data_IF_275057078098
#
_entry.id   IF_275057078098
#
_cell.length_a   1.000
_cell.length_b   1.000
_cell.length_c   1.000
_cell.angle_alpha   90.00
_cell.angle_beta   90.00
_cell.angle_gamma   90.00
#
_symmetry.space_group_name_H-M   'P 1'
#
loop_
_entity.id
_entity.type
_entity.pdbx_description
1 polymer ?
#
# COMPACT_ATOMS: atom_id res chain seq x y z
N UNK A 1 0.89 8.39 -14.19
CA UNK A 1 0.19 8.85 -13.39
C UNK A 1 -1.52 8.96 -13.73
N UNK A 2 -1.88 9.22 -14.58
CA UNK A 2 -3.23 9.38 -15.47
C UNK A 2 -3.99 8.02 -15.98
N UNK A 3 -2.80 7.32 -16.15
CA UNK A 3 -3.20 5.36 -16.51
C UNK A 3 -3.67 5.07 -15.04
N UNK A 4 -2.90 4.87 -13.87
CA UNK A 4 -2.91 4.60 -12.25
C UNK A 4 -4.48 5.27 -12.18
N UNK A 5 -4.89 6.27 -12.38
CA UNK A 5 -5.99 6.66 -11.96
C UNK A 5 -7.11 5.71 -12.51
N UNK A 6 -7.15 6.29 -13.82
CA UNK A 6 -8.13 4.94 -14.92
C UNK A 6 -8.14 3.72 -14.18
N UNK A 7 -6.72 2.80 -13.91
CA UNK A 7 -6.65 1.72 -13.72
C UNK A 7 -7.55 1.23 -12.12
N UNK A 8 -7.46 2.46 -10.72
CA UNK A 8 -8.08 2.45 -9.84
C UNK A 8 -9.81 3.03 -10.06
N UNK A 9 -10.25 3.94 -10.96
CA UNK A 9 -11.73 3.88 -11.59
C UNK A 9 -12.36 2.78 -12.27
N UNK A 10 -11.39 2.06 -12.73
CA UNK A 10 -11.26 1.13 -13.34
C UNK A 10 -12.10 -0.43 -12.45
N UNK A 11 -11.49 -0.39 -10.99
CA UNK A 11 -11.61 -0.93 -10.30
C UNK A 11 -12.54 -0.68 -8.93
N UNK A 12 -12.78 0.57 -9.43
CA UNK A 12 -13.83 1.34 -8.00
C UNK A 12 -13.42 1.52 -7.00
N UNK A 13 -12.27 1.89 -7.12
CA UNK A 13 -11.31 2.76 -5.62
C UNK A 13 -11.57 3.89 -5.86
N UNK A 14 -11.61 4.43 -7.38
CA UNK A 14 -11.66 6.22 -7.58
C UNK A 14 -13.00 6.43 -8.03
N UNK A 15 -13.33 7.90 -7.80
CA UNK A 15 -14.28 8.29 -8.73
C UNK A 15 -14.01 9.54 -9.06
N UNK A 16 -14.40 10.18 -10.45
CA UNK A 16 -13.75 11.12 -10.98
C UNK A 16 -15.36 12.28 -10.35
N UNK A 17 -15.05 13.18 -10.24
CA UNK A 17 -15.89 14.27 -9.29
C UNK A 17 -15.62 15.76 -9.89
N UNK A 18 -14.89 15.77 -10.93
CA UNK A 18 -15.15 16.91 -12.18
C UNK A 18 -16.22 17.08 -12.42
N UNK A 19 -16.61 18.72 -12.65
CA UNK A 19 -17.82 19.34 -13.39
C UNK A 19 -17.49 19.38 -14.53
N UNK A 20 -18.73 19.28 -14.97
CA UNK A 20 -18.88 19.08 -16.97
C UNK A 20 -18.03 20.04 -17.25
N UNK A 21 -18.25 21.34 -16.75
CA UNK A 21 -17.09 22.66 -17.24
C UNK A 21 -16.03 22.96 -16.82
N UNK A 22 -15.39 22.13 -15.70
CA UNK A 22 -14.30 22.33 -14.84
C UNK A 22 -12.96 21.76 -16.22
N UNK A 23 -11.94 22.54 -15.91
CA UNK A 23 -10.33 22.46 -16.71
C UNK A 23 -9.41 21.72 -15.56
N UNK A 24 -9.71 21.52 -14.72
CA UNK A 24 -8.88 20.55 -13.67
C UNK A 24 -9.88 19.46 -13.00
N UNK A 25 -9.35 17.92 -13.17
CA UNK A 25 -9.94 17.13 -12.48
C UNK A 25 -10.02 16.94 -11.55
N UNK A 26 -10.70 16.54 -10.53
CA UNK A 26 -10.89 16.35 -9.32
C UNK A 26 -11.12 14.52 -8.84
N UNK A 27 -10.77 14.28 -7.84
CA UNK A 27 -10.86 12.63 -7.71
C UNK A 27 -10.93 12.45 -6.31
N UNK A 28 -11.79 11.34 -5.97
CA UNK A 28 -12.25 11.10 -4.59
C UNK A 28 -12.27 9.31 -4.72
N UNK A 29 -11.38 9.13 -3.43
CA UNK A 29 -11.24 7.83 -2.73
C UNK A 29 -12.80 7.29 -2.47
N UNK A 30 -12.95 6.45 -3.22
CA UNK A 30 -13.81 5.09 -2.85
C UNK A 30 -13.38 3.87 -2.10
N UNK A 31 -12.23 3.57 -1.82
CA UNK A 31 -11.70 2.32 -0.82
C UNK A 31 -12.00 2.24 -0.09
N UNK A 32 -12.47 3.48 1.10
CA UNK A 32 -13.27 2.63 2.17
C UNK A 32 -14.06 3.39 2.62
N UNK A 33 -15.02 3.40 3.27
CA UNK A 33 -16.07 4.17 4.10
C UNK A 33 -17.08 4.84 3.25
N UNK A 34 -17.45 4.36 2.01
CA UNK A 34 -18.49 4.59 0.86
C UNK A 34 -19.65 4.12 1.57
N UNK A 35 -20.79 4.00 0.67
CA UNK A 35 -22.28 3.59 1.29
C UNK A 35 -22.74 2.08 0.90
N UNK A 36 -21.91 1.78 -0.27
CA UNK A 36 -21.83 0.30 -0.39
C UNK A 36 -20.85 -0.50 -0.23
N UNK A 37 -20.19 -0.12 0.37
CA UNK A 37 -18.35 -0.57 0.38
C UNK A 37 -18.40 -1.19 1.96
N UNK A 38 -17.82 -2.78 1.71
CA UNK A 38 -18.00 -2.96 3.15
C UNK A 38 -16.71 -2.87 3.92
N UNK A 39 -15.95 -2.15 3.14
CA UNK A 39 -14.93 -1.62 4.11
C UNK A 39 -14.84 -0.47 4.87
N UNK A 40 -15.30 -0.62 5.98
CA UNK A 40 -15.40 0.68 6.50
C UNK A 40 -14.16 0.74 8.19
N UNK A 41 -13.60 1.89 8.01
CA UNK A 41 -12.84 2.40 8.67
C UNK A 41 -12.85 3.36 9.29
N UNK A 42 -12.78 3.19 11.34
CA UNK A 42 -12.63 4.35 11.77
C UNK A 42 -11.94 5.60 11.55
N UNK A 43 -11.85 6.61 12.25
CA UNK A 43 -10.54 7.74 11.89
C UNK A 43 -9.08 7.54 11.63
N UNK A 44 -9.24 6.31 13.26
CA UNK A 44 -7.67 5.88 13.73
C UNK A 44 -7.40 4.98 13.05
N UNK A 45 -7.94 3.95 12.12
CA UNK A 45 -7.72 3.07 11.14
C UNK A 45 -7.73 3.42 10.06
N UNK A 46 -8.45 4.50 9.67
CA UNK A 46 -8.00 5.08 8.06
C UNK A 46 -6.62 6.02 8.20
N UNK A 47 -6.05 6.51 9.73
CA UNK A 47 -4.75 6.94 9.08
C UNK A 47 -3.48 5.93 8.91
N UNK A 48 -3.97 5.04 10.01
CA UNK A 48 -2.87 3.73 10.02
C UNK A 48 -2.35 3.92 8.98
N UNK A 49 -3.94 3.21 8.17
CA UNK A 49 -3.60 2.60 6.77
C UNK A 49 -3.32 3.84 5.67
N UNK A 50 -3.51 4.85 5.86
CA UNK A 50 -2.96 5.75 4.80
C UNK A 50 -0.90 5.58 5.26
N UNK A 51 -0.81 6.04 6.15
CA UNK A 51 0.50 6.24 6.92
C UNK A 51 1.52 4.45 6.50
N UNK A 52 0.49 3.84 6.28
CA UNK A 52 1.46 2.55 6.24
C UNK A 52 1.46 2.83 4.81
N UNK A 53 0.59 2.77 3.41
CA UNK A 53 0.47 2.83 2.16
C UNK A 53 1.40 3.98 1.45
N UNK A 54 1.86 4.75 2.77
CA UNK A 54 2.49 5.73 1.99
C UNK A 54 4.31 5.88 2.55
N UNK A 55 4.55 4.91 3.08
CA UNK A 55 5.56 4.69 4.23
C UNK A 55 6.07 3.92 4.39
N UNK A 56 5.06 2.32 4.36
CA UNK A 56 5.74 0.58 4.07
C UNK A 56 5.47 0.56 6.16
N UNK A 57 6.25 0.02 6.04
CA UNK A 57 6.57 -0.90 7.48
C UNK A 57 6.63 0.22 8.55
N UNK A 58 5.93 0.58 9.69
CA UNK A 58 6.45 1.43 10.73
C UNK A 58 6.28 0.57 12.40
N UNK A 59 6.88 1.04 13.32
CA UNK A 59 6.43 1.09 14.72
C UNK A 59 5.14 2.03 15.30
N UNK A 60 4.36 1.42 16.35
CA UNK A 60 3.48 1.48 16.42
C UNK A 60 3.87 3.60 16.62
N UNK A 61 5.02 4.04 17.69
CA UNK A 61 5.65 4.95 18.10
C UNK A 61 5.74 5.69 16.90
N UNK A 62 6.12 5.79 15.91
CA UNK A 62 6.36 6.21 14.33
C UNK A 62 4.71 6.68 13.97
N UNK A 63 3.68 5.79 14.20
CA UNK A 63 2.75 5.98 13.30
C UNK A 63 2.19 6.80 13.85
N UNK A 64 1.94 6.96 15.54
CA UNK A 64 0.99 7.92 16.37
C UNK A 64 1.80 9.17 16.08
N UNK A 65 2.75 9.10 16.13
CA UNK A 65 3.58 10.65 15.74
C UNK A 65 3.06 10.99 13.89
N UNK A 66 3.26 10.14 13.09
CA UNK A 66 3.05 10.64 11.70
C UNK A 66 1.83 10.86 11.12
N UNK A 67 0.67 9.90 12.25
CA UNK A 67 -0.89 10.56 12.02
C UNK A 67 -1.41 11.44 12.86
N UNK A 68 -0.88 12.57 13.14
CA UNK A 68 -1.09 13.72 13.99
C UNK A 68 -2.29 14.48 13.29
N UNK A 69 -2.17 14.89 11.94
CA UNK A 69 -2.92 15.54 11.16
C UNK A 69 -3.61 14.57 10.72
N UNK A 70 -3.96 13.61 11.19
CA UNK A 70 -5.33 12.59 10.74
C UNK A 70 -6.70 12.32 11.34
N UNK A 71 -5.99 11.88 12.98
CA UNK A 71 -6.57 11.09 13.70
C UNK A 71 -5.11 11.08 14.80
N UNK A 72 -5.90 11.02 16.19
CA UNK A 72 -5.10 11.69 17.04
C UNK A 72 -5.09 10.07 18.10
N UNK A 73 -4.44 9.85 18.87
CA UNK A 73 -4.32 8.33 20.06
C UNK A 73 -3.64 9.35 21.23
N UNK A 74 -4.75 8.93 22.37
CA UNK A 74 -4.17 9.27 23.41
C UNK A 74 -2.49 8.89 24.14
N UNK A 75 -2.22 7.29 23.18
CA UNK A 75 -0.37 6.96 23.74
C UNK A 75 -0.54 5.73 22.68
N UNK A 76 0.82 5.31 22.83
CA UNK A 76 1.28 4.32 21.94
C UNK A 76 0.79 3.09 22.19
N UNK A 77 0.26 2.37 23.43
CA UNK A 77 -0.20 1.55 23.36
C UNK A 77 -1.81 1.07 22.36
N UNK A 78 -2.65 2.69 22.81
CA UNK A 78 -3.88 2.61 21.87
C UNK A 78 -3.40 2.47 20.51
N UNK A 79 -2.52 2.75 19.71
CA UNK A 79 -2.18 2.96 18.41
C UNK A 79 -1.89 1.23 18.16
N UNK A 80 -1.37 0.73 19.06
CA UNK A 80 -0.54 -0.72 18.96
C UNK A 80 -2.25 -1.84 18.77
N UNK A 81 -2.90 -1.13 20.20
CA UNK A 81 -4.13 -1.75 19.95
C UNK A 81 -5.19 -1.80 18.55
N UNK A 82 -4.93 -0.72 17.99
CA UNK A 82 -5.81 -0.35 16.65
C UNK A 82 -5.21 -1.14 15.78
N UNK A 83 -4.08 -1.49 16.07
CA UNK A 83 -3.13 -2.13 14.90
C UNK A 83 -3.47 -3.33 15.29
N UNK A 84 -3.66 -4.26 16.16
CA UNK A 84 -3.54 -5.26 16.76
C UNK A 84 -5.37 -6.14 15.74
N UNK A 85 -6.36 -5.07 16.21
CA UNK A 85 -7.68 -4.83 15.72
C UNK A 85 -7.86 -5.13 14.02
N UNK A 86 -6.70 -4.46 13.62
CA UNK A 86 -6.47 -4.66 11.99
C UNK A 86 -5.65 -5.86 11.85
N UNK A 87 -5.15 -6.17 12.40
CA UNK A 87 -4.44 -7.60 12.16
C UNK A 87 -5.23 -9.12 12.52
N UNK A 88 -6.33 -8.57 13.28
CA UNK A 88 -6.83 -9.51 13.93
C UNK A 88 -8.44 -9.28 13.24
N UNK A 89 -9.36 -8.44 12.52
CA UNK A 89 -10.16 -8.30 11.81
C UNK A 89 -10.87 -9.50 11.29
N UNK A 90 -11.93 -9.88 11.54
CA UNK A 90 -12.66 -11.71 11.17
C UNK A 90 -13.03 -11.08 9.60
N UNK A 91 -13.52 -9.66 8.87
CA UNK A 91 -13.63 -9.74 7.32
C UNK A 91 -12.00 -9.79 6.88
N UNK A 92 -11.04 -9.94 7.10
CA UNK A 92 -9.34 -10.34 6.72
C UNK A 92 -8.79 -9.25 7.45
N UNK A 93 -7.36 -9.51 7.53
CA UNK A 93 -6.52 -8.65 8.13
C UNK A 93 -5.76 -7.88 7.49
N UNK A 94 -5.91 -6.70 7.80
CA UNK A 94 -5.56 -5.51 7.05
C UNK A 94 -4.24 -5.13 7.31
N UNK A 95 -3.25 -5.28 8.39
CA UNK A 95 -2.17 -5.07 8.62
C UNK A 95 -1.23 -6.71 9.05
N UNK A 96 -0.01 -6.75 9.08
CA UNK A 96 1.27 -7.67 9.62
C UNK A 96 1.72 -7.33 10.58
N UNK A 97 1.65 -8.13 11.78
CA UNK A 97 3.16 -7.42 12.69
C UNK A 97 4.08 -7.94 12.34
N UNK A 98 5.38 -7.75 11.90
CA UNK A 98 6.32 -8.13 11.66
C UNK A 98 7.55 -8.89 12.68
N UNK A 99 8.24 -9.59 11.97
CA UNK A 99 8.95 -9.95 13.55
C UNK A 99 10.09 -9.01 13.96
N UNK A 100 10.56 -8.76 15.12
CA UNK A 100 11.46 -7.60 16.02
C UNK A 100 12.47 -7.96 15.64
N UNK A 101 13.03 -6.99 14.82
CA UNK A 101 14.56 -6.58 14.24
C UNK A 101 15.05 -6.72 15.79
N UNK A 102 16.39 -7.62 15.51
CA UNK A 102 17.35 -7.99 16.15
C UNK A 102 18.00 -6.47 17.34
N UNK A 103 17.92 -6.58 18.83
CA UNK A 103 18.39 -4.96 19.19
C UNK A 103 17.00 -4.60 19.34
N UNK A 104 15.85 -4.43 18.59
CA UNK A 104 14.89 -3.12 18.83
C UNK A 104 13.89 -4.03 19.61
N UNK A 105 13.28 -2.61 20.49
CA UNK A 105 11.92 -2.98 21.72
C UNK A 105 10.85 -3.44 20.89
N UNK A 106 10.73 -2.72 19.42
CA UNK A 106 9.21 -2.78 19.39
C UNK A 106 9.37 -3.42 17.79
N UNK A 107 8.10 -4.07 17.54
CA UNK A 107 8.08 -4.52 16.03
C UNK A 107 7.27 -3.50 15.24
N UNK A 108 7.01 -3.62 14.05
CA UNK A 108 7.32 -2.67 12.83
C UNK A 108 5.73 -3.50 12.32
N UNK A 109 4.72 -2.75 11.39
CA UNK A 109 3.51 -3.24 11.13
C UNK A 109 2.98 -2.83 9.39
N UNK A 110 2.99 -3.87 8.85
CA UNK A 110 2.96 -3.65 7.49
C UNK A 110 1.80 -3.67 6.64
N UNK A 111 1.03 -2.82 5.64
CA UNK A 111 -0.29 -3.24 5.08
C UNK A 111 -0.46 -4.20 4.42
N UNK A 112 -1.67 -5.20 3.89
CA UNK A 112 -1.98 -6.18 3.24
C UNK A 112 -2.46 -6.02 1.88
N UNK A 113 -2.60 -4.62 1.76
CA UNK A 113 -3.64 -4.49 0.36
C UNK A 113 -2.64 -4.69 -1.17
N UNK A 114 -1.33 -4.81 -1.00
CA UNK A 114 -0.53 -5.27 -2.30
C UNK A 114 0.08 -6.50 -2.31
N UNK A 115 -1.37 -7.30 -1.53
CA UNK A 115 -1.15 -8.98 -1.30
C UNK A 115 -0.03 -9.29 -0.07
N UNK A 116 0.29 -10.44 -0.03
CA UNK A 116 1.41 -11.00 1.39
C UNK A 116 2.53 -10.11 1.43
N UNK A 117 2.94 -10.61 2.59
CA UNK A 117 4.16 -9.55 2.75
C UNK A 117 4.69 -10.76 2.96
N UNK A 118 6.37 -11.03 2.40
CA UNK A 118 7.59 -12.26 2.85
C UNK A 118 7.94 -11.46 4.19
N UNK A 119 7.64 -12.42 5.35
CA UNK A 119 8.29 -11.95 6.46
C UNK A 119 9.98 -12.16 6.67
N UNK A 120 10.32 -13.14 5.77
CA UNK A 120 11.54 -13.55 5.63
C UNK A 120 12.35 -12.31 5.04
N UNK A 121 12.24 -11.68 4.08
CA UNK A 121 12.43 -10.51 3.39
C UNK A 121 13.10 -9.15 4.28
N UNK A 122 12.03 -9.04 5.13
CA UNK A 122 11.82 -7.82 6.36
C UNK A 122 12.65 -8.13 7.57
N UNK A 123 13.37 -9.26 7.71
CA UNK A 123 13.96 -9.54 8.57
C UNK A 123 15.90 -9.36 8.50
N UNK A 124 15.90 -9.48 7.67
CA UNK A 124 17.19 -9.43 7.04
C UNK A 124 17.30 -7.49 6.36
N UNK A 125 16.53 -6.47 6.25
CA UNK A 125 16.27 -5.43 5.62
C UNK A 125 16.26 -4.51 6.90
N UNK A 126 17.58 -3.86 7.27
CA UNK A 126 18.00 -2.87 8.23
C UNK A 126 18.56 -1.59 7.91
N UNK A 127 18.07 -1.81 6.16
CA UNK A 127 17.62 0.26 5.98
C UNK A 127 17.33 0.02 4.55
N UNK A 128 16.20 1.30 4.79
CA UNK A 128 14.89 0.71 4.10
C UNK A 128 14.32 1.76 2.74
N UNK A 129 15.19 2.78 3.57
CA UNK A 129 14.88 4.04 2.26
C UNK A 129 15.97 4.06 1.15
N UNK A 130 17.37 3.52 1.65
CA UNK A 130 18.63 3.55 0.66
C UNK A 130 18.24 1.98 -0.30
N UNK A 131 17.65 1.29 0.26
CA UNK A 131 17.56 -0.16 -0.52
C UNK A 131 16.34 -0.49 -1.42
N UNK A 132 15.37 0.50 -0.79
CA UNK A 132 13.71 0.62 -1.82
C UNK A 132 14.33 1.29 -2.92
N UNK A 133 15.06 2.35 -3.15
CA UNK A 133 15.16 2.67 -4.49
C UNK A 133 15.89 2.13 -5.16
N UNK A 134 17.13 1.46 -4.49
CA UNK A 134 17.65 0.37 -5.73
C UNK A 134 17.16 -0.87 -5.76
N UNK A 135 16.16 -1.57 -5.19
CA UNK A 135 15.37 -2.72 -5.69
C UNK A 135 14.06 -2.23 -6.52
N UNK A 136 13.54 -1.22 -6.56
CA UNK A 136 12.69 -0.77 -7.92
C UNK A 136 13.73 -0.55 -8.30
N UNK A 137 14.95 0.39 -8.63
CA UNK A 137 15.82 0.36 -9.62
C UNK A 137 16.09 -1.02 -11.09
N UNK A 138 16.36 -2.30 -10.05
CA UNK A 138 16.27 -3.51 -10.18
C UNK A 138 15.36 -3.84 -10.93
N UNK A 139 13.99 -3.68 -10.58
CA UNK A 139 12.56 -4.38 -10.92
C UNK A 139 12.15 -4.00 -11.96
N UNK A 140 12.33 -2.11 -12.06
CA UNK A 140 12.14 -1.82 -13.47
C UNK A 140 13.17 -2.04 -14.47
N UNK A 141 14.10 -2.26 -14.21
CA UNK A 141 14.93 -3.23 -15.33
C UNK A 141 14.82 -4.55 -15.62
N UNK A 142 14.49 -5.86 -14.89
CA UNK A 142 13.84 -6.56 -15.44
C UNK A 142 12.69 -6.72 -15.78
N UNK A 143 11.75 -6.10 -15.71
CA UNK A 143 10.36 -5.67 -15.87
C UNK A 143 10.83 -5.23 -17.43
N UNK A 144 11.51 -4.38 -18.02
CA UNK A 144 12.12 -3.99 -18.91
C UNK A 144 12.63 -4.63 -20.28
N UNK A 145 13.63 -5.75 -19.29
CA UNK A 145 13.92 -6.88 -20.66
C UNK A 145 12.57 -7.70 -20.79
N UNK A 146 11.85 -8.10 -19.77
CA UNK A 146 10.68 -8.69 -19.99
C UNK A 146 9.81 -8.33 -20.88
N UNK A 147 9.48 -6.99 -20.91
CA UNK A 147 8.87 -6.64 -22.29
C UNK A 147 9.23 -6.41 -23.38
N UNK A 148 10.29 -6.66 -23.51
CA UNK A 148 11.42 -6.76 -24.89
C UNK A 148 11.45 -8.29 -25.04
N UNK A 149 11.56 -9.37 -24.07
CA UNK A 149 11.27 -10.43 -24.54
C UNK A 149 9.80 -11.04 -25.22
N UNK A 150 8.70 -10.47 -24.55
CA UNK A 150 7.45 -10.34 -24.62
C UNK A 150 7.12 -10.02 -25.87
N UNK A 151 7.73 -8.94 -26.63
CA UNK A 151 7.60 -7.92 -27.42
C UNK A 151 8.11 -9.34 -28.77
N UNK A 152 9.24 -9.78 -28.68
CA UNK A 152 9.93 -10.35 -29.65
C UNK A 152 9.28 -11.70 -29.64
N UNK A 153 9.00 -12.06 -28.63
CA UNK A 153 8.19 -13.58 -28.76
C UNK A 153 6.97 -13.66 -29.39
N UNK A 154 6.05 -12.36 -29.09
CA UNK A 154 4.80 -11.60 -29.83
C UNK A 154 5.15 -11.72 -31.53
N UNK A 155 6.02 -11.18 -32.14
CA UNK A 155 6.48 -10.80 -32.98
C UNK A 155 7.17 -12.19 -33.90
N UNK A 156 7.66 -13.48 -33.16
CA UNK A 156 7.36 -14.54 -33.72
C UNK A 156 6.65 -15.20 -34.28
N UNK A 157 5.34 -15.09 -33.21
CA UNK A 157 3.93 -15.86 -33.25
C UNK A 157 3.03 -15.21 -34.48
N UNK A 158 3.18 -13.68 -34.46
CA UNK A 158 2.59 -13.88 -35.47
C UNK A 158 3.20 -14.27 -36.90
N UNK A 159 4.44 -14.03 -36.92
CA UNK A 159 5.33 -14.70 -38.14
C UNK A 159 4.90 -15.88 -38.65
N UNK A 160 4.39 -16.76 -37.59
CA UNK A 160 4.18 -18.36 -37.67
C UNK A 160 2.81 -19.04 -37.98
N UNK A 161 2.05 -17.40 -37.26
CA UNK A 161 0.66 -17.39 -37.52
C UNK A 161 -0.09 -17.00 -38.53
N UNK A 162 0.83 -16.30 -39.96
CA UNK A 162 0.67 -15.35 -40.73
C UNK A 162 1.25 -16.54 -41.75
#
# INVERSE_FOLDING_TARGET
MQDTVEGLIARRLVSDESSFNSRTSKYQHRFCNTEFGDLKLNQQELGLICCLLLRGAQTPGELRTRTNRLCTFTDVKETEAVLERLANRDSGALVVKLPREPGKRESRYHHLFCGEVDMAAFATSSDNEANASSQYAELEQEVAALREEVAELRALIERHLG
#
